data_IF_123378143058
#
_entry.id   IF_123378143058
#
_cell.length_a   1.000
_cell.length_b   1.000
_cell.length_c   1.000
_cell.angle_alpha   90.00
_cell.angle_beta   90.00
_cell.angle_gamma   90.00
#
_symmetry.space_group_name_H-M   'P 1'
#
loop_
_entity.id
_entity.type
_entity.pdbx_description
1 polymer ?
#
# COMPACT_ATOMS: atom_id res chain seq x y z
N UNK A 1 -4.20 15.09 23.56
CA UNK A 1 -4.77 15.05 22.05
C UNK A 1 -3.89 14.08 21.64
N UNK A 2 -4.79 13.32 20.92
CA UNK A 2 -3.93 11.69 19.92
C UNK A 2 -3.64 12.62 18.70
N UNK A 3 -2.05 12.16 18.50
CA UNK A 3 -1.52 13.24 17.53
C UNK A 3 -0.67 12.22 16.46
N UNK A 4 -1.58 12.06 15.14
CA UNK A 4 -1.47 11.18 14.23
C UNK A 4 -0.32 12.43 13.60
N UNK A 5 0.62 12.22 12.86
CA UNK A 5 1.65 13.01 12.07
C UNK A 5 1.75 12.39 10.46
N UNK A 6 2.46 12.99 9.46
CA UNK A 6 2.89 12.91 8.53
C UNK A 6 4.10 12.74 8.28
N UNK A 7 4.72 11.47 7.59
CA UNK A 7 6.22 10.89 7.85
C UNK A 7 6.77 11.21 5.93
N UNK A 8 7.28 12.52 5.42
CA UNK A 8 8.17 12.76 4.35
C UNK A 8 9.09 11.41 4.17
N UNK A 9 9.30 10.76 3.08
CA UNK A 9 10.06 9.64 2.29
C UNK A 9 10.00 10.23 0.64
N UNK A 10 11.34 10.21 0.68
CA UNK A 10 12.27 10.40 -0.35
C UNK A 10 12.41 8.69 -1.35
N UNK A 11 12.05 8.94 -2.73
CA UNK A 11 11.51 7.72 -3.11
C UNK A 11 13.59 7.43 -4.19
N UNK A 12 14.34 6.99 -2.69
CA UNK A 12 15.82 6.76 -2.96
C UNK A 12 15.42 5.27 -2.61
N UNK A 13 15.13 4.46 -3.03
CA UNK A 13 15.80 3.02 -2.24
C UNK A 13 17.04 2.79 -2.24
N UNK A 14 17.46 3.48 -0.97
CA UNK A 14 18.44 2.16 -0.63
C UNK A 14 18.10 1.10 0.18
N UNK A 15 18.99 -0.04 -0.38
CA UNK A 15 18.80 -1.20 -0.19
C UNK A 15 18.39 -1.60 1.44
N UNK A 16 18.71 -0.68 1.99
CA UNK A 16 18.18 -0.97 3.75
C UNK A 16 16.77 -0.27 4.34
N UNK A 17 16.22 0.34 3.37
CA UNK A 17 14.88 1.14 3.94
C UNK A 17 14.02 0.21 3.44
N UNK A 18 13.12 0.45 4.57
CA UNK A 18 11.71 -0.38 4.63
C UNK A 18 10.41 0.56 5.04
N UNK A 19 9.99 1.45 4.61
CA UNK A 19 8.74 2.47 5.17
C UNK A 19 8.13 1.65 5.41
N UNK A 20 7.72 0.03 5.40
CA UNK A 20 6.49 -0.93 5.94
C UNK A 20 7.29 -1.91 7.01
N UNK A 21 8.81 -1.21 7.66
CA UNK A 21 9.29 -1.71 8.58
C UNK A 21 9.65 -0.75 9.60
N UNK A 22 10.53 0.12 9.11
CA UNK A 22 10.97 1.29 9.52
C UNK A 22 11.81 2.32 9.21
N UNK A 23 11.37 3.71 9.81
CA UNK A 23 11.39 5.22 9.19
C UNK A 23 12.91 5.54 10.02
N UNK A 24 13.82 6.12 9.54
CA UNK A 24 15.00 6.56 9.78
C UNK A 24 14.72 8.51 10.18
N UNK A 25 15.34 8.97 11.21
CA UNK A 25 15.02 10.30 11.43
C UNK A 25 16.08 11.18 12.42
N UNK A 26 16.25 12.08 12.25
CA UNK A 26 17.35 13.05 13.20
C UNK A 26 16.46 13.64 14.12
N UNK A 27 17.34 13.17 15.28
CA UNK A 27 16.87 14.34 16.64
C UNK A 27 16.10 15.30 16.87
N UNK A 28 16.14 16.36 15.77
CA UNK A 28 15.13 17.46 15.22
C UNK A 28 13.63 17.00 15.28
N UNK A 29 13.56 15.66 14.64
CA UNK A 29 12.05 14.91 15.07
C UNK A 29 11.23 14.53 15.91
N UNK A 30 12.51 14.17 17.14
CA UNK A 30 12.10 13.06 18.08
C UNK A 30 11.09 13.66 18.95
N UNK A 31 10.90 14.68 19.63
CA UNK A 31 9.54 15.08 20.17
C UNK A 31 8.32 14.82 19.38
N UNK A 32 8.17 15.30 18.25
CA UNK A 32 7.29 14.85 17.52
C UNK A 32 6.67 13.43 17.09
N UNK A 33 7.83 12.80 16.68
CA UNK A 33 8.32 11.18 16.93
C UNK A 33 7.27 10.57 17.82
N UNK A 34 7.83 11.32 19.05
CA UNK A 34 7.44 10.30 20.04
C UNK A 34 6.05 10.47 20.58
N UNK A 35 5.97 11.55 20.16
CA UNK A 35 4.52 12.32 20.26
C UNK A 35 2.97 11.28 19.77
N UNK A 36 3.63 11.14 18.26
CA UNK A 36 2.86 9.96 17.35
C UNK A 36 2.83 8.60 18.08
N UNK A 37 4.12 8.09 19.06
CA UNK A 37 3.96 6.67 19.02
C UNK A 37 2.76 6.09 19.77
N UNK A 38 2.77 4.95 19.18
CA UNK A 38 1.33 4.33 19.14
C UNK A 38 0.26 4.95 18.33
N UNK A 39 0.74 6.08 17.59
CA UNK A 39 -0.76 6.23 16.74
C UNK A 39 -0.62 6.12 15.42
N UNK A 40 -1.07 6.27 14.43
CA UNK A 40 -1.46 5.96 13.17
C UNK A 40 -0.67 7.21 12.57
N UNK A 41 0.29 7.39 11.33
CA UNK A 41 0.67 8.11 10.95
C UNK A 41 0.86 8.00 8.86
N UNK A 42 0.98 9.27 8.55
CA UNK A 42 0.53 8.86 6.94
C UNK A 42 1.96 9.37 6.37
N UNK A 43 2.50 8.46 5.17
CA UNK A 43 3.17 8.84 4.26
C UNK A 43 3.38 9.23 3.44
N UNK A 44 3.98 10.84 3.20
CA UNK A 44 3.80 11.85 2.37
C UNK A 44 5.21 11.47 1.05
N UNK A 45 4.90 11.95 -0.22
CA UNK A 45 6.27 11.86 -1.20
C UNK A 45 6.14 13.55 -1.53
N UNK A 46 7.10 13.70 -1.12
CA UNK A 46 7.17 15.03 -2.28
C UNK A 46 7.42 15.10 -3.57
N UNK A 47 7.12 16.30 -4.22
CA UNK A 47 7.77 16.48 -5.50
C UNK A 47 8.80 16.11 -6.19
N UNK A 48 9.99 16.36 -5.42
CA UNK A 48 11.50 16.38 -5.72
C UNK A 48 11.81 14.81 -5.19
N UNK A 49 12.46 14.02 -5.77
CA UNK A 49 12.67 12.66 -5.70
C UNK A 49 14.50 12.23 -4.65
N UNK A 50 14.55 13.34 -5.02
CA UNK A 50 16.14 14.06 -4.53
C UNK A 50 16.55 15.08 -3.62
N UNK A 51 17.37 15.44 -3.43
CA UNK A 51 17.87 16.73 -2.91
C UNK A 51 18.37 17.87 -3.34
N UNK A 52 18.19 17.77 -5.14
CA UNK A 52 18.79 18.29 -5.90
C UNK A 52 17.42 19.45 -6.11
N UNK A 53 17.88 20.57 -6.37
CA UNK A 53 16.48 21.31 -6.89
C UNK A 53 16.00 21.28 -8.40
N UNK A 54 16.84 20.53 -9.32
CA UNK A 54 16.42 19.55 -10.52
C UNK A 54 16.05 18.65 -10.34
N UNK A 55 15.37 17.90 -9.41
CA UNK A 55 14.81 16.37 -9.44
C UNK A 55 13.64 16.68 -9.18
N UNK A 56 13.12 16.48 -10.46
CA UNK A 56 11.56 15.70 -10.44
C UNK A 56 11.30 14.79 -10.72
N UNK A 57 10.07 14.09 -10.10
CA UNK A 57 10.08 12.25 -10.30
C UNK A 57 9.06 12.17 -8.84
N UNK A 58 8.83 12.93 -8.14
CA UNK A 58 7.83 12.51 -7.10
C UNK A 58 6.63 12.53 -6.52
N UNK A 59 5.55 11.75 -6.24
CA UNK A 59 4.25 12.50 -6.51
C UNK A 59 3.87 13.08 -6.30
N UNK A 60 4.01 14.29 -5.26
CA UNK A 60 4.11 14.90 -4.28
C UNK A 60 2.24 14.57 -3.65
N UNK A 61 2.12 12.98 -2.86
CA UNK A 61 1.20 12.93 -2.69
C UNK A 61 1.38 12.15 -1.22
N UNK A 62 0.34 11.62 -0.63
CA UNK A 62 0.01 10.49 0.71
C UNK A 62 0.01 9.50 -0.21
N UNK A 63 1.01 8.66 0.51
CA UNK A 63 0.73 6.88 -0.50
C UNK A 63 0.34 5.74 0.70
N UNK A 64 1.02 6.02 2.02
CA UNK A 64 0.27 4.62 2.56
C UNK A 64 0.69 5.47 4.17
N UNK A 65 -0.36 4.35 5.13
CA UNK A 65 -0.34 4.67 6.52
C UNK A 65 0.49 3.85 6.98
N UNK A 66 0.91 3.79 8.29
CA UNK A 66 1.18 2.81 9.00
C UNK A 66 0.78 3.17 11.08
N UNK A 67 1.71 2.46 11.73
CA UNK A 67 1.44 2.80 13.02
C UNK A 67 2.68 2.45 13.56
N UNK A 68 3.31 3.60 14.68
CA UNK A 68 4.51 3.71 15.15
C UNK A 68 4.67 2.64 16.64
N UNK A 69 5.15 1.84 15.99
CA UNK A 69 5.25 0.73 17.42
C UNK A 69 6.12 1.38 18.44
N UNK A 70 7.26 1.44 17.94
CA UNK A 70 8.95 1.57 18.90
C UNK A 70 9.66 2.74 18.53
N UNK A 71 10.21 3.72 19.37
CA UNK A 71 11.11 4.28 19.04
C UNK A 71 13.01 3.99 19.03
N UNK A 72 13.62 3.55 18.39
CA UNK A 72 15.01 3.12 19.15
C UNK A 72 16.22 3.80 18.22
N UNK A 73 17.27 4.28 18.97
CA UNK A 73 17.98 4.74 18.62
C UNK A 73 19.15 3.91 17.96
N UNK A 74 19.80 4.78 16.37
CA UNK A 74 20.69 4.31 15.65
C UNK A 74 22.02 4.44 16.45
N UNK A 75 22.57 3.26 16.42
CA UNK A 75 23.47 2.58 17.16
C UNK A 75 24.86 3.39 16.67
N UNK A 76 25.02 3.30 14.96
CA UNK A 76 25.89 3.98 14.16
C UNK A 76 25.93 5.25 13.57
N UNK A 77 24.66 6.05 14.00
CA UNK A 77 24.60 7.15 13.98
C UNK A 77 24.04 7.88 15.14
N UNK A 78 25.14 9.11 15.38
CA UNK A 78 24.63 9.48 17.08
C UNK A 78 23.41 10.91 16.64
N UNK A 79 22.59 10.87 17.67
CA UNK A 79 21.33 11.92 17.30
C UNK A 79 20.29 11.63 15.97
N UNK A 80 20.61 10.39 15.77
CA UNK A 80 19.33 9.87 15.21
C UNK A 80 18.92 8.29 15.62
N UNK A 81 17.89 8.08 15.01
CA UNK A 81 16.96 7.22 15.43
C UNK A 81 15.59 6.70 14.08
N UNK A 82 14.92 5.41 14.59
CA UNK A 82 14.54 4.59 13.73
C UNK A 82 13.34 4.48 14.20
N UNK A 83 11.76 4.44 13.94
CA UNK A 83 10.48 4.52 14.38
C UNK A 83 9.90 3.58 13.58
N UNK A 84 10.28 2.14 14.20
CA UNK A 84 9.46 0.77 13.81
C UNK A 84 8.20 1.24 13.84
N UNK A 85 7.96 0.49 12.38
CA UNK A 85 6.69 0.67 11.94
C UNK A 85 5.74 -0.46 11.51
N UNK A 86 4.35 -0.48 12.15
CA UNK A 86 3.25 -1.60 12.25
C UNK A 86 2.44 -1.31 10.90
N UNK A 87 1.61 -2.44 10.59
CA UNK A 87 0.41 -2.40 10.03
C UNK A 87 0.49 -1.52 8.82
N UNK A 88 1.64 -1.66 8.09
CA UNK A 88 1.66 -0.71 7.13
C UNK A 88 0.37 -0.83 5.50
N UNK A 89 0.11 -0.20 5.20
CA UNK A 89 -0.42 -0.32 4.03
C UNK A 89 -0.82 0.50 3.14
N UNK A 90 -0.51 0.52 1.95
CA UNK A 90 -0.28 1.33 0.70
C UNK A 90 -1.78 2.08 0.14
N UNK A 91 -2.06 3.27 -0.50
CA UNK A 91 -3.32 3.32 -0.90
C UNK A 91 -3.16 3.12 -2.51
N UNK A 92 -4.01 2.55 -2.95
CA UNK A 92 -4.50 1.70 -4.30
C UNK A 92 -4.04 2.82 -5.16
N UNK A 93 -4.81 4.24 -4.74
CA UNK A 93 -4.43 5.66 -5.55
C UNK A 93 -3.88 6.56 -4.27
N UNK A 94 -3.18 6.83 -4.82
CA UNK A 94 -1.81 8.21 -4.04
C UNK A 94 -2.82 9.47 -4.06
N UNK A 95 -2.86 9.84 -2.74
CA UNK A 95 -3.61 11.58 -2.48
C UNK A 95 -3.01 12.70 -2.92
N UNK A 96 -3.52 13.40 -3.49
CA UNK A 96 -2.89 14.52 -3.71
C UNK A 96 -2.56 15.61 -2.29
N UNK A 97 -1.72 16.66 -2.17
CA UNK A 97 -1.73 17.30 -0.92
C UNK A 97 -2.46 18.29 -1.20
N UNK A 98 -3.19 18.33 -2.23
CA UNK A 98 -4.15 19.42 -2.63
C UNK A 98 -5.11 18.75 -3.72
N UNK A 99 -6.55 19.08 -3.63
CA UNK A 99 -7.30 18.86 -4.44
C UNK A 99 -8.35 19.82 -4.93
N UNK A 100 -8.49 20.55 -5.96
CA UNK A 100 -8.78 21.70 -6.28
C UNK A 100 -8.30 23.16 -5.26
N UNK A 101 -9.09 23.37 -4.47
CA UNK A 101 -9.29 24.26 -3.39
C UNK A 101 -8.64 23.75 -2.16
N UNK A 102 -8.66 22.51 -1.77
CA UNK A 102 -8.93 21.75 -0.55
C UNK A 102 -7.44 21.56 -0.48
N UNK A 103 -7.16 21.53 1.10
CA UNK A 103 -5.92 21.26 1.89
C UNK A 103 -6.17 20.16 2.35
N UNK A 104 -5.72 18.89 2.89
CA UNK A 104 -5.84 17.60 3.64
C UNK A 104 -5.08 18.38 4.81
N UNK A 105 -3.78 19.05 4.81
CA UNK A 105 -2.90 19.52 6.34
C UNK A 105 -3.10 21.33 6.10
N UNK A 106 -3.99 21.41 7.20
CA UNK A 106 -4.18 22.88 7.52
C UNK A 106 -3.12 23.41 7.70
N UNK A 107 -1.77 22.74 8.11
CA UNK A 107 -0.52 23.01 8.43
C UNK A 107 0.05 23.74 7.27
N UNK A 108 -0.09 23.22 6.12
CA UNK A 108 -0.26 23.29 4.27
C UNK A 108 -0.81 24.86 3.59
N UNK A 109 -1.61 25.10 4.45
CA UNK A 109 -2.13 26.46 4.17
C UNK A 109 -1.52 27.42 4.84
N UNK A 110 -1.52 29.08 4.36
CA UNK A 110 -1.15 30.05 4.84
C UNK A 110 -2.69 30.45 4.98
N UNK A 111 -2.58 31.61 5.83
CA UNK A 111 -4.01 33.00 6.05
C UNK A 111 -4.21 33.12 4.66
N UNK A 112 -3.38 33.47 3.95
CA UNK A 112 -3.65 33.74 2.21
C UNK A 112 -3.90 32.96 1.22
N UNK A 113 -4.64 32.11 1.86
CA UNK A 113 -4.72 30.80 1.14
C UNK A 113 -3.61 29.85 0.13
N UNK A 114 -2.45 30.69 -0.16
CA UNK A 114 -1.49 29.96 -0.43
C UNK A 114 -0.62 29.25 0.35
N UNK A 115 0.40 28.20 -0.68
CA UNK A 115 0.75 26.90 -0.40
C UNK A 115 1.78 27.71 0.59
N UNK A 116 1.91 26.89 1.67
CA UNK A 116 3.56 26.71 2.91
C UNK A 116 4.62 26.64 2.41
N UNK A 117 5.23 27.25 1.38
CA UNK A 117 6.47 26.11 1.22
C UNK A 117 7.57 25.41 2.31
N UNK A 118 7.39 26.58 3.51
CA UNK A 118 8.41 25.95 4.89
C UNK A 118 7.95 24.83 5.39
N UNK A 119 6.97 24.87 5.05
CA UNK A 119 5.86 23.47 5.88
C UNK A 119 6.44 22.35 5.08
N UNK A 120 6.42 21.79 3.90
CA UNK A 120 7.20 21.38 3.23
C UNK A 120 8.32 20.84 3.34
N UNK A 121 9.28 21.33 3.78
CA UNK A 121 10.88 21.03 3.76
C UNK A 121 10.87 20.09 5.34
N UNK A 122 9.95 20.06 5.71
CA UNK A 122 9.66 19.46 7.16
C UNK A 122 9.41 17.82 7.12
N UNK A 123 10.62 16.92 7.45
CA UNK A 123 10.28 15.45 7.11
C UNK A 123 9.32 14.92 8.33
N UNK A 124 9.02 15.66 9.40
CA UNK A 124 7.61 14.60 10.23
C UNK A 124 7.00 16.26 10.76
N UNK A 125 5.95 16.05 10.41
CA UNK A 125 4.47 16.66 10.73
C UNK A 125 3.74 16.23 11.53
N UNK A 126 3.25 17.16 12.48
CA UNK A 126 1.65 16.52 12.96
C UNK A 126 0.66 17.09 12.34
N UNK A 127 -0.26 16.12 12.26
CA UNK A 127 -1.53 15.68 11.55
C UNK A 127 -2.78 15.71 12.37
N UNK A 128 -3.74 16.29 12.40
CA UNK A 128 -4.84 16.42 13.21
C UNK A 128 -5.77 14.77 13.13
N UNK A 129 -6.66 14.74 13.90
CA UNK A 129 -7.43 13.44 13.87
C UNK A 129 -8.47 13.82 12.13
N UNK A 130 -9.02 14.84 12.43
CA UNK A 130 -10.16 14.69 11.27
C UNK A 130 -9.05 14.95 9.68
N UNK A 131 -7.98 15.39 9.80
CA UNK A 131 -6.85 15.66 8.78
C UNK A 131 -6.59 14.26 8.08
N UNK A 132 -6.07 13.31 9.43
CA UNK A 132 -5.99 12.19 9.21
C UNK A 132 -7.05 11.30 8.51
N UNK A 133 -8.26 11.32 9.58
CA UNK A 133 -9.56 10.83 8.43
C UNK A 133 -9.89 11.09 6.95
N UNK A 134 -9.41 12.39 6.84
CA UNK A 134 -9.91 12.96 5.44
C UNK A 134 -8.91 11.83 4.29
N UNK A 135 -7.42 11.92 4.99
CA UNK A 135 -6.95 11.40 3.37
C UNK A 135 -6.68 10.17 3.68
N UNK A 136 -7.19 9.29 4.82
CA UNK A 136 -7.75 7.84 4.58
C UNK A 136 -8.92 7.17 4.39
N UNK A 137 -10.15 8.45 3.95
CA UNK A 137 -10.99 8.43 3.08
C UNK A 137 -10.74 8.30 1.99
N UNK A 138 -9.88 9.36 1.44
CA UNK A 138 -9.71 9.86 0.12
C UNK A 138 -8.72 8.17 -0.05
N UNK A 139 -7.69 7.98 0.35
CA UNK A 139 -6.59 6.84 -0.18
C UNK A 139 -7.32 5.48 0.06
N UNK A 140 -8.61 5.09 0.72
CA UNK A 140 -9.13 4.13 0.40
C UNK A 140 -10.47 4.26 0.10
N UNK A 141 -10.91 5.07 -1.06
CA UNK A 141 -12.10 5.32 -1.05
C UNK A 141 -13.23 4.23 -2.30
N UNK A 142 -12.07 3.61 -3.12
CA UNK A 142 -12.20 2.53 -3.50
C UNK A 142 -12.78 1.44 -2.66
N UNK A 143 -11.85 1.02 -1.69
CA UNK A 143 -12.69 -0.41 -0.60
C UNK A 143 -13.43 -0.12 -0.03
N UNK A 144 -13.83 1.49 0.55
CA UNK A 144 -14.54 1.94 1.27
C UNK A 144 -16.03 1.48 0.78
N UNK A 145 -15.94 1.76 -0.56
CA UNK A 145 -17.06 2.16 -1.55
C UNK A 145 -17.83 0.83 -1.97
N UNK A 146 -16.66 0.06 -1.69
CA UNK A 146 -16.95 -1.26 -2.31
C UNK A 146 -17.49 -2.06 -1.15
N UNK A 147 -17.16 -2.11 -0.21
CA UNK A 147 -18.19 -2.37 0.97
C UNK A 147 -19.70 -2.67 0.97
N UNK A 148 -20.37 -3.76 1.12
CA UNK A 148 -21.49 -3.90 1.20
C UNK A 148 -21.99 -2.85 2.17
N UNK A 149 -23.00 -1.71 2.22
CA UNK A 149 -23.34 -1.26 3.48
C UNK A 149 -24.20 -2.27 3.94
N UNK A 150 -23.76 -2.88 4.90
CA UNK A 150 -24.87 -4.55 5.42
C UNK A 150 -24.76 -3.74 7.12
N UNK A 151 -25.96 -4.10 7.59
CA UNK A 151 -26.07 -3.45 9.16
C UNK A 151 -24.96 -4.15 10.31
N UNK A 152 -24.88 -3.30 11.09
CA UNK A 152 -23.88 -4.47 12.01
C UNK A 152 -24.85 -5.10 12.74
N UNK A 153 -24.50 -6.45 12.70
CA UNK A 153 -25.29 -7.85 13.45
C UNK A 153 -26.26 -8.67 13.32
N UNK A 154 -25.38 -9.96 12.71
CA UNK A 154 -26.18 -10.66 13.21
C UNK A 154 -25.41 -12.60 13.29
N UNK A 155 -24.86 -12.90 13.36
CA UNK A 155 -24.13 -13.96 13.81
C UNK A 155 -24.36 -15.06 12.35
N UNK A 156 -23.46 -15.72 12.31
CA UNK A 156 -23.24 -17.09 11.88
C UNK A 156 -23.55 -17.56 10.57
N UNK A 157 -21.92 -17.98 9.87
CA UNK A 157 -22.03 -19.09 8.43
C UNK A 157 -22.76 -18.87 7.62
N UNK A 158 -22.16 -19.28 6.46
CA UNK A 158 -22.60 -19.82 5.02
C UNK A 158 -22.40 -19.10 4.08
N UNK A 159 -21.60 -19.40 3.49
CA UNK A 159 -21.35 -19.62 1.88
C UNK A 159 -22.27 -20.58 1.14
N UNK A 160 -22.62 -20.26 -0.14
CA UNK A 160 -22.93 -19.58 -1.47
C UNK A 160 -23.90 -19.38 -1.85
N UNK A 161 -23.83 -18.72 -3.39
CA UNK A 161 -23.79 -17.32 -4.07
C UNK A 161 -25.14 -18.30 -4.78
N UNK A 162 -26.16 -17.83 -5.71
CA UNK A 162 -26.04 -16.50 -6.12
C UNK A 162 -27.57 -16.34 -6.68
N UNK A 163 -28.01 -15.15 -7.12
CA UNK A 163 -28.95 -14.42 -7.87
C UNK A 163 -29.76 -13.73 -7.12
N UNK A 164 -30.29 -12.46 -7.53
CA UNK A 164 -31.38 -11.61 -7.98
C UNK A 164 -31.25 -10.47 -8.68
N UNK A 165 -32.20 -10.51 -9.49
CA UNK A 165 -32.25 -9.39 -10.40
C UNK A 165 -33.42 -8.45 -9.82
N UNK A 166 -33.55 -6.98 -10.02
CA UNK A 166 -34.36 -6.32 -10.14
C UNK A 166 -34.17 -5.04 -10.40
N UNK A 167 -35.12 -4.00 -11.04
CA UNK A 167 -34.88 -2.97 -12.06
C UNK A 167 -35.44 -1.75 -10.76
N UNK A 168 -34.88 -0.92 -10.91
CA UNK A 168 -35.73 0.38 -11.48
C UNK A 168 -34.79 1.69 -11.27
N UNK A 169 -34.93 2.60 -12.19
CA UNK A 169 -35.02 3.86 -12.26
C UNK A 169 -35.45 4.64 -11.35
N UNK A 170 -34.22 5.35 -10.94
CA UNK A 170 -34.64 7.40 -10.89
C UNK A 170 -32.87 7.84 -10.86
N UNK A 171 -33.44 9.45 -11.91
CA UNK A 171 -31.83 10.16 -12.11
C UNK A 171 -31.30 10.46 -10.71
N UNK A 172 -30.15 10.66 -10.48
CA UNK A 172 -29.51 11.43 -9.78
C UNK A 172 -29.06 12.47 -9.54
N UNK A 173 -29.57 13.70 -8.16
CA UNK A 173 -29.24 15.03 -8.89
C UNK A 173 -27.64 14.96 -8.20
N UNK A 174 -26.97 15.95 -8.74
CA UNK A 174 -25.99 16.45 -8.58
C UNK A 174 -25.67 16.73 -6.65
N UNK A 175 -24.80 16.04 -6.07
CA UNK A 175 -24.66 16.50 -4.60
C UNK A 175 -22.89 16.69 -4.70
N UNK A 176 -22.70 18.19 -4.44
CA UNK A 176 -21.86 18.84 -3.60
C UNK A 176 -20.96 18.09 -2.79
N UNK A 177 -19.69 17.38 -2.94
CA UNK A 177 -19.09 16.28 -1.91
C UNK A 177 -18.62 16.79 -1.04
N UNK A 178 -19.11 17.16 0.06
CA UNK A 178 -18.40 17.28 1.25
C UNK A 178 -18.48 15.01 1.53
N UNK A 179 -17.39 15.05 1.91
CA UNK A 179 -16.23 13.61 2.17
C UNK A 179 -17.13 13.62 3.47
N UNK A 180 -17.84 12.21 3.79
CA UNK A 180 -18.60 12.13 4.49
C UNK A 180 -17.04 11.70 6.01
N UNK A 181 -17.11 12.50 7.06
CA UNK A 181 -16.56 12.29 7.94
C UNK A 181 -16.45 11.04 8.62
N UNK A 182 -16.01 10.15 8.84
CA UNK A 182 -15.89 8.84 9.84
C UNK A 182 -15.19 8.94 10.86
N UNK A 183 -16.13 8.62 11.97
CA UNK A 183 -15.70 8.84 12.98
C UNK A 183 -14.28 8.33 13.48
N UNK A 184 -13.65 8.19 14.15
CA UNK A 184 -11.81 8.22 14.64
C UNK A 184 -12.11 6.59 14.60
N UNK A 185 -12.83 6.58 15.78
CA UNK A 185 -12.88 5.02 16.32
C UNK A 185 -13.35 3.77 15.30
N UNK A 186 -13.50 4.20 14.43
CA UNK A 186 -14.11 3.14 12.92
C UNK A 186 -13.13 3.35 12.37
N UNK A 187 -12.08 3.83 12.01
CA UNK A 187 -11.11 4.04 11.05
C UNK A 187 -9.72 3.00 11.48
N UNK A 188 -9.56 3.02 12.70
CA UNK A 188 -8.43 2.12 13.38
C UNK A 188 -9.00 0.56 13.42
N UNK A 189 -10.37 0.88 13.81
CA UNK A 189 -10.93 -0.71 13.48
C UNK A 189 -10.74 -1.58 12.32
N UNK A 190 -10.90 -0.52 10.86
CA UNK A 190 -10.18 -1.36 9.65
C UNK A 190 -9.44 -1.04 9.16
N UNK A 191 -8.28 -0.41 9.82
CA UNK A 191 -6.68 -0.40 9.85
C UNK A 191 -6.53 -1.99 10.35
N UNK A 192 -6.88 -2.53 11.56
CA UNK A 192 -6.28 -3.11 11.88
C UNK A 192 -7.48 -4.70 11.52
N UNK A 193 -8.14 -4.47 10.71
CA UNK A 193 -8.88 -5.85 10.56
C UNK A 193 -8.49 -6.12 9.18
N UNK A 194 -8.12 -7.44 9.02
CA UNK A 194 -7.73 -8.50 8.07
C UNK A 194 -8.36 -7.91 6.50
N UNK A 195 -10.00 -8.77 6.61
CA UNK A 195 -10.23 -8.34 5.49
C UNK A 195 -10.47 -7.12 5.10
N UNK A 196 -10.33 -5.86 5.56
CA UNK A 196 -9.81 -4.75 4.78
C UNK A 196 -8.87 -4.99 4.73
N UNK A 197 -7.52 -5.12 5.40
CA UNK A 197 -5.93 -5.06 4.80
C UNK A 197 -5.77 -6.11 3.58
N UNK A 198 -6.47 -6.97 3.95
CA UNK A 198 -6.27 -7.89 2.33
C UNK A 198 -6.71 -7.29 0.99
N UNK A 199 -7.92 -6.69 1.15
CA UNK A 199 -8.71 -5.69 0.14
C UNK A 199 -7.83 -4.84 -0.11
N UNK A 200 -7.06 -3.40 0.50
CA UNK A 200 -6.05 -2.79 0.62
C UNK A 200 -4.81 -3.17 0.16
N UNK A 201 -4.72 -4.10 0.44
CA UNK A 201 -2.96 -4.81 -0.26
C UNK A 201 -3.31 -5.42 -1.99
N UNK A 202 -4.11 -5.94 -1.74
CA UNK A 202 -4.71 -6.48 -3.12
C UNK A 202 -5.23 -4.84 -4.43
N UNK A 203 -6.08 -4.81 -3.87
CA UNK A 203 -6.35 -3.12 -4.48
C UNK A 203 -5.27 -2.99 -5.27
N UNK A 204 -3.90 -2.27 -4.31
CA UNK A 204 -2.99 -1.51 -4.19
C UNK A 204 -1.79 -2.56 -5.07
N UNK A 205 -1.48 -3.89 -5.29
CA UNK A 205 -0.74 -4.54 -5.98
C UNK A 205 -1.12 -4.43 -7.20
N UNK A 206 -2.75 -4.97 -7.49
CA UNK A 206 -3.17 -5.01 -8.72
C UNK A 206 -3.18 -3.44 -9.56
N UNK A 207 -3.14 -2.58 -8.80
CA UNK A 207 -2.92 -1.23 -9.14
C UNK A 207 -1.53 -0.58 -10.02
N UNK A 208 -0.62 -1.46 -9.19
CA UNK A 208 0.58 -1.29 -9.35
C UNK A 208 1.10 -2.34 -10.36
N UNK A 209 0.62 -3.08 -10.99
CA UNK A 209 0.86 -4.20 -12.29
C UNK A 209 -0.18 -3.99 -13.31
N UNK A 210 -1.23 -2.88 -13.36
CA UNK A 210 -1.74 -2.58 -14.05
C UNK A 210 -2.85 -4.15 -14.47
N UNK A 211 -3.46 -4.99 -13.30
CA UNK A 211 -4.40 -5.57 -13.58
C UNK A 211 -3.98 -7.03 -14.23
N UNK A 212 -2.82 -6.91 -14.62
CA UNK A 212 -1.67 -8.28 -15.38
C UNK A 212 -1.32 -8.94 -14.21
N UNK A 213 -1.47 -10.28 -15.37
CA UNK A 213 -0.31 -11.21 -14.62
C UNK A 213 0.70 -10.94 -14.59
N UNK A 214 1.66 -11.05 -13.54
CA UNK A 214 3.41 -10.69 -13.59
C UNK A 214 4.27 -11.77 -14.72
N UNK A 215 4.00 -13.13 -14.52
CA UNK A 215 4.14 -13.90 -15.61
C UNK A 215 3.62 -14.13 -16.76
N UNK A 216 2.74 -14.63 -17.22
CA UNK A 216 1.84 -14.54 -18.09
C UNK A 216 1.95 -13.21 -19.34
N UNK A 217 1.98 -11.71 -18.46
CA UNK A 217 1.42 -11.11 -19.40
C UNK A 217 -0.10 -10.44 -19.49
N UNK A 218 -0.46 -11.51 -19.06
CA UNK A 218 -2.50 -11.60 -19.23
C UNK A 218 -3.12 -10.55 -18.83
N UNK A 219 -4.09 -9.65 -19.16
CA UNK A 219 -4.40 -8.63 -18.50
C UNK A 219 -6.42 -9.49 -18.77
N UNK A 220 -6.80 -9.65 -18.38
CA UNK A 220 -8.18 -10.45 -18.14
C UNK A 220 -9.29 -9.69 -17.20
N UNK A 221 -10.18 -8.76 -17.69
CA UNK A 221 -10.92 -8.21 -16.59
C UNK A 221 -12.34 -8.31 -17.42
N UNK A 222 -13.38 -8.84 -16.15
CA UNK A 222 -14.90 -9.08 -16.72
C UNK A 222 -15.47 -7.26 -17.02
N UNK A 223 -16.78 -7.67 -17.11
CA UNK A 223 -17.79 -6.59 -17.44
C UNK A 223 -17.79 -5.58 -15.80
N UNK A 224 -17.51 -6.44 -14.89
CA UNK A 224 -17.45 -5.92 -13.53
C UNK A 224 -16.52 -5.11 -12.80
N UNK A 225 -14.77 -5.33 -13.98
CA UNK A 225 -14.01 -4.44 -13.20
C UNK A 225 -13.38 -5.29 -12.45
N UNK A 226 -13.57 -6.89 -12.31
CA UNK A 226 -13.01 -8.34 -11.99
C UNK A 226 -11.73 -8.38 -12.86
N UNK A 227 -10.27 -8.28 -12.07
CA UNK A 227 -9.60 -8.66 -13.01
C UNK A 227 -9.30 -10.74 -12.58
N UNK A 228 -9.00 -11.68 -13.54
CA UNK A 228 -8.10 -12.42 -13.29
C UNK A 228 -7.42 -12.88 -12.38
N UNK A 229 -6.44 -11.89 -12.32
CA UNK A 229 -5.06 -11.81 -11.69
C UNK A 229 -5.40 -11.45 -9.99
N UNK A 230 -4.63 -12.17 -9.17
CA UNK A 230 -4.52 -11.67 -8.04
C UNK A 230 -3.51 -11.16 -7.04
N UNK A 231 -3.28 -10.78 -6.21
CA UNK A 231 -2.12 -10.60 -5.18
C UNK A 231 -1.96 -11.55 -4.70
N UNK A 232 -0.81 -11.87 -4.80
CA UNK A 232 0.29 -12.86 -3.81
C UNK A 232 0.70 -12.14 -3.21
N UNK A 233 1.26 -13.13 -1.90
CA UNK A 233 2.25 -12.21 -0.95
C UNK A 233 3.28 -13.39 -1.51
N UNK A 234 4.84 -12.27 -1.65
CA UNK A 234 5.78 -13.50 -1.78
C UNK A 234 6.15 -13.66 -0.55
N UNK A 235 6.03 -13.37 0.33
CA UNK A 235 5.89 -13.37 1.97
C UNK A 235 5.04 -13.39 2.47
N UNK A 236 4.13 -14.92 3.27
CA UNK A 236 2.89 -14.98 3.51
C UNK A 236 2.58 -14.00 4.65
N UNK A 237 1.88 -14.11 5.42
CA UNK A 237 1.62 -13.06 6.31
C UNK A 237 1.36 -14.27 7.68
N UNK A 238 1.50 -15.40 6.93
CA UNK A 238 1.78 -16.09 8.47
C UNK A 238 2.65 -16.48 9.02
N UNK A 239 4.04 -15.78 8.36
CA UNK A 239 5.44 -15.78 8.36
C UNK A 239 5.62 -14.11 8.55
N UNK A 240 4.64 -13.24 8.95
CA UNK A 240 5.01 -11.99 9.18
C UNK A 240 5.39 -11.34 7.78
N UNK A 241 4.84 -11.83 6.63
CA UNK A 241 5.16 -10.60 5.53
C UNK A 241 4.23 -9.62 5.76
N UNK A 242 4.75 -8.16 5.14
CA UNK A 242 3.96 -7.26 5.64
C UNK A 242 2.97 -6.83 4.09
N UNK A 243 2.01 -5.87 4.14
CA UNK A 243 0.91 -5.86 3.28
C UNK A 243 1.49 -4.45 2.71
N UNK A 244 2.47 -4.76 1.97
CA UNK A 244 3.35 -3.78 1.08
C UNK A 244 2.86 -4.30 0.10
N UNK A 245 2.81 -3.34 -1.53
CA UNK A 245 3.60 -3.55 -2.76
C UNK A 245 4.73 -4.52 -2.92
N UNK A 246 5.83 -3.90 -2.05
CA UNK A 246 7.42 -4.42 -2.33
C UNK A 246 7.21 -6.27 -1.74
N UNK A 247 6.06 -6.59 -1.30
CA UNK A 247 6.28 -8.08 -0.99
C UNK A 247 4.69 -8.39 -1.40
N UNK A 248 4.34 -7.93 -2.80
CA UNK A 248 3.01 -8.62 -3.34
C UNK A 248 3.63 -8.47 -5.17
N UNK A 249 2.70 -9.90 -5.52
CA UNK A 249 2.97 -10.00 -7.05
C UNK A 249 1.42 -9.97 -7.49
N UNK A 250 1.69 -8.93 -8.79
CA UNK A 250 0.00 -10.31 -9.56
C UNK A 250 -0.05 -11.01 -10.22
N UNK A 251 -0.42 -11.94 -9.88
CA UNK A 251 -0.56 -13.43 -10.75
C UNK A 251 -2.06 -13.96 -10.96
N UNK A 252 -1.84 -14.67 -12.00
CA UNK A 252 -3.51 -15.30 -12.36
C UNK A 252 -3.54 -16.32 -11.24
N UNK A 253 -4.52 -16.96 -11.10
CA UNK A 253 -4.42 -18.00 -10.00
C UNK A 253 -3.89 -19.12 -9.72
N UNK A 254 -3.66 -19.68 -11.25
CA UNK A 254 -2.86 -21.08 -11.98
C UNK A 254 -1.26 -20.50 -11.23
N UNK A 255 -1.05 -19.73 -11.72
CA UNK A 255 0.48 -19.23 -11.52
C UNK A 255 0.40 -18.76 -9.46
N UNK A 256 -0.39 -18.13 -9.04
CA UNK A 256 -0.66 -18.04 -7.60
C UNK A 256 -0.16 -19.20 -6.58
N UNK A 257 -1.11 -20.22 -7.22
CA UNK A 257 -1.24 -21.75 -6.45
C UNK A 257 0.03 -22.12 -6.60
N UNK A 258 0.74 -22.13 -7.87
CA UNK A 258 2.25 -22.93 -8.50
C UNK A 258 2.80 -22.33 -7.11
N UNK A 259 3.08 -20.58 -7.01
CA UNK A 259 4.32 -20.26 -6.24
C UNK A 259 4.06 -20.44 -4.62
N UNK A 260 2.26 -20.24 -4.08
CA UNK A 260 2.57 -21.36 -2.65
C UNK A 260 2.44 -22.29 -2.72
N UNK A 261 2.62 -23.42 -3.36
CA UNK A 261 2.89 -24.32 -3.40
C UNK A 261 4.46 -24.53 -3.91
N UNK A 262 5.49 -23.33 -3.80
CA UNK A 262 6.89 -23.33 -3.90
C UNK A 262 7.26 -24.34 -5.28
N UNK A 263 6.42 -24.25 -6.61
CA UNK A 263 6.77 -24.98 -8.00
C UNK A 263 7.22 -23.39 -8.33
N UNK A 264 6.97 -22.59 -8.30
CA UNK A 264 7.72 -21.27 -8.89
C UNK A 264 8.20 -20.48 -7.77
N UNK A 265 9.08 -20.03 -8.73
CA UNK A 265 10.11 -18.69 -7.41
C UNK A 265 10.41 -17.33 -8.80
N UNK A 266 11.34 -16.58 -7.96
CA UNK A 266 11.91 -15.48 -8.92
C UNK A 266 13.44 -15.27 -7.93
N UNK A 267 14.12 -14.84 -8.45
CA UNK A 267 15.27 -14.94 -8.04
C UNK A 267 15.49 -13.14 -8.02
N UNK A 268 16.98 -12.89 -7.73
CA UNK A 268 16.90 -11.27 -7.44
C UNK A 268 17.24 -10.18 -8.90
N UNK A 269 17.22 -11.11 -9.70
CA UNK A 269 17.17 -10.06 -11.23
C UNK A 269 16.05 -10.39 -11.87
N UNK A 270 14.97 -11.09 -10.85
CA UNK A 270 13.68 -11.32 -11.24
C UNK A 270 13.34 -12.13 -12.27
N UNK A 271 14.11 -13.08 -12.88
CA UNK A 271 13.84 -14.41 -12.93
C UNK A 271 13.49 -15.22 -12.85
N UNK A 272 12.26 -16.04 -13.60
CA UNK A 272 11.24 -16.94 -12.93
C UNK A 272 11.92 -17.99 -12.85
N UNK A 273 12.05 -19.33 -12.00
CA UNK A 273 12.34 -20.02 -11.21
C UNK A 273 11.40 -21.02 -11.29
N UNK A 274 11.87 -22.03 -11.64
CA UNK A 274 10.43 -23.47 -12.13
C UNK A 274 11.21 -24.83 -10.64
N UNK A 275 10.74 -25.10 -10.14
CA UNK A 275 11.07 -26.22 -9.82
C UNK A 275 10.96 -27.97 -10.36
N UNK A 276 11.86 -28.44 -10.49
CA UNK A 276 12.29 -29.70 -10.86
C UNK A 276 10.70 -30.86 -11.16
N UNK A 277 10.05 -31.08 -10.38
CA UNK A 277 8.89 -31.58 -9.78
C UNK A 277 7.76 -30.96 -10.55
N UNK A 278 7.85 -30.16 -11.56
CA UNK A 278 6.80 -29.35 -12.42
C UNK A 278 6.70 -30.28 -13.46
N UNK A 279 5.97 -30.83 -13.86
CA UNK A 279 5.68 -31.66 -14.82
C UNK A 279 6.01 -30.95 -16.55
N UNK A 280 6.72 -31.32 -16.91
CA UNK A 280 7.24 -31.06 -18.30
C UNK A 280 5.84 -30.41 -18.96
N UNK A 281 6.22 -29.50 -19.88
CA UNK A 281 4.85 -28.68 -20.70
C UNK A 281 4.17 -28.08 -20.11
N UNK A 282 4.21 -27.80 -18.68
CA UNK A 282 3.23 -26.72 -17.66
C UNK A 282 4.03 -25.32 -18.08
N UNK A 283 4.83 -24.65 -18.53
CA UNK A 283 5.29 -23.73 -18.82
C UNK A 283 5.38 -23.61 -20.43
N UNK A 284 4.80 -24.58 -20.89
CA UNK A 284 4.74 -24.47 -22.51
C UNK A 284 3.42 -23.82 -22.36
N UNK A 285 2.15 -24.66 -21.60
CA UNK A 285 0.78 -23.98 -21.53
C UNK A 285 1.05 -22.66 -20.99
N UNK A 286 1.65 -22.19 -20.40
CA UNK A 286 1.32 -20.67 -19.46
C UNK A 286 2.71 -20.60 -19.12
N UNK A 287 2.82 -20.08 -20.65
CA UNK A 287 4.36 -19.05 -21.07
C UNK A 287 4.75 -17.86 -20.24
N UNK A 288 5.86 -17.66 -19.61
CA UNK A 288 6.02 -16.73 -19.00
C UNK A 288 6.30 -15.55 -20.21
N UNK A 289 6.30 -14.55 -20.31
CA UNK A 289 6.48 -13.62 -21.17
C UNK A 289 7.60 -13.30 -21.63
N UNK A 290 8.50 -13.48 -20.97
CA UNK A 290 10.18 -13.11 -20.89
C UNK A 290 11.14 -14.02 -20.57
N UNK A 291 10.66 -14.92 -19.55
CA UNK A 291 11.09 -15.76 -18.85
C UNK A 291 11.76 -14.82 -17.56
N UNK A 292 11.17 -13.79 -17.33
CA UNK A 292 11.66 -12.77 -16.07
C UNK A 292 9.96 -12.47 -15.76
N UNK A 293 10.09 -11.85 -14.37
CA UNK A 293 8.78 -11.54 -14.20
C UNK A 293 8.75 -9.78 -14.41
N UNK A 294 7.88 -9.60 -15.16
CA UNK A 294 7.23 -8.23 -15.26
C UNK A 294 6.96 -7.67 -14.08
N UNK A 295 7.37 -6.62 -13.75
CA UNK A 295 7.34 -5.55 -12.81
C UNK A 295 7.10 -4.42 -12.58
N UNK A 296 6.54 -3.93 -11.54
CA UNK A 296 6.25 -2.38 -11.48
C UNK A 296 6.99 -1.16 -12.43
N UNK A 297 6.60 -0.39 -13.30
CA UNK A 297 8.09 0.76 -14.08
C UNK A 297 8.37 1.58 -12.48
N UNK A 298 8.10 2.16 -11.86
CA UNK A 298 8.81 2.45 -10.50
C UNK A 298 9.30 1.24 -9.62
N UNK A 299 10.66 1.64 -9.03
CA UNK A 299 11.67 1.26 -8.36
C UNK A 299 11.46 0.75 -7.17
N UNK A 300 10.19 2.14 -6.43
CA UNK A 300 9.89 1.67 -5.00
C UNK A 300 8.76 0.93 -4.83
N UNK A 301 8.19 0.32 -6.08
CA UNK A 301 6.78 -0.53 -5.80
C UNK A 301 7.28 -1.62 -6.41
N UNK A 302 8.92 -1.71 -6.83
CA UNK A 302 8.95 -3.40 -7.29
C UNK A 302 8.82 -4.58 -5.90
N UNK A 303 8.80 -6.20 -6.07
CA UNK A 303 8.64 -7.03 -5.42
C UNK A 303 10.76 -6.47 -4.42
N UNK A 304 10.66 -6.80 -3.38
CA UNK A 304 12.20 -6.87 -2.91
C UNK A 304 12.71 -7.64 -2.72
N UNK A 305 14.38 -7.57 -2.94
CA UNK A 305 14.67 -8.60 -2.98
C UNK A 305 15.14 -9.41 -1.77
N UNK A 306 14.75 -8.85 -0.28
CA UNK A 306 14.41 -10.02 0.50
C UNK A 306 13.49 -10.56 0.77
N UNK A 307 12.19 -10.11 0.52
CA UNK A 307 11.14 -10.91 0.44
C UNK A 307 11.64 -12.46 -1.08
N UNK A 308 11.92 -11.76 -2.09
CA UNK A 308 11.97 -13.46 -2.54
C UNK A 308 13.05 -13.71 -2.71
N UNK A 309 13.86 -13.25 -1.89
CA UNK A 309 15.01 -14.72 -1.07
C UNK A 309 14.22 -15.49 -0.36
N UNK A 310 13.42 -14.30 0.85
CA UNK A 310 12.58 -15.33 1.93
C UNK A 310 11.93 -16.96 1.12
N UNK A 311 10.87 -16.24 -0.10
CA UNK A 311 10.39 -17.35 -0.75
C UNK A 311 11.25 -18.26 -1.27
N UNK A 312 12.47 -18.68 -1.71
CA UNK A 312 13.04 -19.08 -2.25
C UNK A 312 13.61 -19.77 -1.32
N UNK A 313 14.04 -19.23 -0.16
CA UNK A 313 14.42 -20.35 1.10
C UNK A 313 13.26 -21.15 1.76
N UNK A 314 12.72 -20.73 1.58
CA UNK A 314 11.50 -21.08 3.27
C UNK A 314 10.31 -22.00 2.26
N UNK A 315 10.02 -21.16 0.81
CA UNK A 315 8.77 -22.08 -0.30
C UNK A 315 9.03 -22.96 -1.25
N UNK A 316 10.05 -22.20 -1.92
CA UNK A 316 10.48 -22.67 -2.79
C UNK A 316 10.82 -24.47 -3.01
N UNK A 317 10.36 -25.42 -3.73
CA UNK A 317 10.78 -26.42 -3.58
C UNK A 317 11.80 -26.75 -5.07
N UNK A 318 12.59 -26.02 -5.45
CA UNK A 318 13.59 -26.20 -6.23
C UNK A 318 15.18 -26.91 -6.30
#
# INVERSE_FOLDING_TARGET
>A
MIVNAVFTTKVEPAYNDLPEARYHFPRTYLNQVEAAQGNWIVYYEPRRSTADLASSGGRSAYFAVARVEAIVSDPFQADHFYAQMVDYLEFSRPVPFKEGGHYYEGALRKADGSTNKGAFGRAVRNLRGHEFDQIFAAGFARIIGDLPLGPANSDGATFPQPGFLLAAENPAPAFEHELPSMPARRIETKLVSRPFRDRAFASAVMTAYGNRCAVTGIQMIDQGGRSEAEAAHVRSVAQDGPDSIRNGIAVSRTVHWMFDAGLLSVADDYTILVAKRVAPGIMQDLPPLHGKLSVPARADLRPHPGYLRFHRENVFEG
#
